data_IF_745602929268
#
_entry.id   IF_745602929268
#
_cell.length_a   1.000
_cell.length_b   1.000
_cell.length_c   1.000
_cell.angle_alpha   90.00
_cell.angle_beta   90.00
_cell.angle_gamma   90.00
#
_symmetry.space_group_name_H-M   'P 1'
#
loop_
_entity.id
_entity.type
_entity.pdbx_description
1 polymer ?
#
# COMPACT_ATOMS: atom_id res chain seq x y z
N UNK A 1 -3.83 34.99 24.64
CA UNK A 1 -3.95 33.19 24.69
C UNK A 1 -3.03 32.49 24.06
N UNK A 2 -1.80 32.34 24.39
CA UNK A 2 -0.87 31.54 23.44
C UNK A 2 -1.39 29.79 23.42
N UNK A 3 -1.44 29.49 21.94
CA UNK A 3 -2.08 28.21 21.71
C UNK A 3 -0.88 27.26 22.13
N UNK A 4 -1.33 26.27 22.92
CA UNK A 4 -0.48 25.11 23.34
C UNK A 4 -0.34 24.18 22.33
N UNK A 5 1.21 24.03 21.92
CA UNK A 5 1.59 22.78 21.24
C UNK A 5 0.65 21.43 21.34
N UNK A 6 0.40 20.64 20.46
CA UNK A 6 -0.17 19.08 21.02
C UNK A 6 0.91 18.36 21.33
N UNK A 7 0.54 17.40 22.58
CA UNK A 7 1.71 16.81 23.29
C UNK A 7 1.29 15.95 22.32
N UNK A 8 2.62 15.25 22.17
CA UNK A 8 3.32 14.36 21.15
C UNK A 8 3.52 12.94 21.96
N UNK A 9 2.14 12.48 21.17
CA UNK A 9 1.36 10.97 21.82
C UNK A 9 2.26 9.62 22.06
N UNK A 10 2.63 9.64 23.63
CA UNK A 10 3.94 8.56 23.06
C UNK A 10 3.48 7.23 22.80
N UNK A 11 4.06 6.65 21.67
CA UNK A 11 4.49 5.46 21.06
C UNK A 11 3.75 4.08 22.49
N UNK A 12 3.26 2.98 21.79
CA UNK A 12 2.92 2.20 22.44
C UNK A 12 4.14 1.24 22.94
N UNK A 13 4.27 0.64 23.77
CA UNK A 13 5.57 -0.56 24.15
C UNK A 13 6.22 -0.95 22.81
N UNK A 14 5.44 -1.68 22.46
CA UNK A 14 5.61 -2.30 21.17
C UNK A 14 6.37 -1.88 20.02
N UNK A 15 5.82 -0.60 19.62
CA UNK A 15 6.30 0.28 19.19
C UNK A 15 7.62 0.67 19.20
N UNK A 16 7.53 1.19 20.63
CA UNK A 16 9.19 1.64 20.91
C UNK A 16 9.98 0.44 20.82
N UNK A 17 9.82 -0.69 21.18
CA UNK A 17 10.83 -1.48 21.04
C UNK A 17 11.12 -2.23 19.59
N UNK A 18 10.12 -1.69 18.38
CA UNK A 18 10.44 -2.33 17.53
C UNK A 18 11.33 -1.01 16.96
N UNK A 19 11.05 0.92 17.07
CA UNK A 19 11.77 2.15 16.90
C UNK A 19 13.47 1.54 17.17
N UNK A 20 13.07 0.95 18.63
CA UNK A 20 14.55 0.53 19.46
C UNK A 20 15.62 -0.60 18.87
N UNK A 21 14.86 -1.39 17.96
CA UNK A 21 15.46 -2.39 17.68
C UNK A 21 15.78 -1.59 15.79
N UNK A 22 14.84 -1.11 15.44
CA UNK A 22 15.45 -0.51 13.62
C UNK A 22 16.51 0.29 14.13
N UNK A 23 16.54 1.54 15.09
CA UNK A 23 17.57 2.25 15.25
C UNK A 23 19.35 1.50 15.86
N UNK A 24 18.91 0.51 16.65
CA UNK A 24 20.51 -0.24 16.54
C UNK A 24 20.23 -1.12 15.30
N UNK A 25 19.89 -1.52 14.28
CA UNK A 25 20.20 -1.96 13.57
C UNK A 25 20.91 -1.05 11.49
N UNK A 26 19.57 -0.04 11.60
CA UNK A 26 20.50 1.01 11.29
C UNK A 26 20.46 2.48 11.29
N UNK A 27 20.75 2.82 12.74
CA UNK A 27 20.75 4.17 12.99
C UNK A 27 21.75 5.07 12.37
N UNK A 28 22.70 4.32 11.58
CA UNK A 28 23.82 5.23 10.68
C UNK A 28 23.66 4.64 9.36
N UNK A 29 22.36 4.20 8.79
CA UNK A 29 22.69 3.64 7.65
C UNK A 29 22.10 4.82 7.21
N UNK A 30 22.96 5.40 6.10
CA UNK A 30 22.46 6.26 5.00
C UNK A 30 21.23 5.93 4.44
N UNK A 31 20.51 7.02 3.93
CA UNK A 31 19.27 6.44 3.20
C UNK A 31 20.40 6.10 1.39
N UNK A 32 19.90 4.72 0.88
CA UNK A 32 20.41 4.68 0.19
C UNK A 32 19.25 5.67 -1.41
N UNK A 33 19.51 6.37 -1.59
CA UNK A 33 18.22 7.03 -2.76
C UNK A 33 18.25 6.41 -3.90
N UNK A 34 19.48 5.64 -4.10
CA UNK A 34 19.39 5.61 -5.38
C UNK A 34 18.99 4.33 -5.74
N UNK A 35 18.62 3.40 -4.26
CA UNK A 35 18.11 2.34 -4.18
C UNK A 35 17.11 1.61 -4.54
N UNK A 36 16.69 1.00 -6.00
CA UNK A 36 15.36 0.75 -6.17
C UNK A 36 14.92 -0.98 -5.06
N UNK A 37 14.08 -0.31 -4.17
CA UNK A 37 13.41 -1.52 -3.12
C UNK A 37 12.92 -2.98 -4.59
N UNK A 38 12.48 -2.79 -5.41
CA UNK A 38 12.02 -4.22 -6.24
C UNK A 38 12.93 -3.98 -7.52
N UNK A 39 13.25 -5.52 -7.63
CA UNK A 39 14.04 -5.55 -8.90
C UNK A 39 13.67 -6.65 -9.50
N UNK A 40 14.37 -7.47 -10.90
CA UNK A 40 14.04 -7.94 -11.62
C UNK A 40 14.96 -8.73 -11.47
N UNK A 41 14.40 -10.24 -11.61
CA UNK A 41 15.17 -11.73 -11.20
C UNK A 41 16.18 -11.56 -11.58
N UNK A 42 16.54 -10.55 -12.38
CA UNK A 42 18.36 -10.04 -13.08
C UNK A 42 18.92 -8.75 -12.01
N UNK A 43 18.56 -8.60 -11.34
CA UNK A 43 19.05 -7.47 -10.15
C UNK A 43 18.47 -5.86 -10.87
N UNK A 44 18.09 -5.52 -11.88
CA UNK A 44 17.89 -4.67 -12.78
C UNK A 44 16.49 -4.00 -12.51
N UNK A 45 16.53 -3.03 -12.01
CA UNK A 45 15.17 -1.78 -11.88
C UNK A 45 14.26 -2.46 -12.70
N UNK A 46 13.13 -2.06 -12.18
CA UNK A 46 11.44 -2.75 -13.08
C UNK A 46 11.47 -1.48 -13.93
N UNK A 47 10.99 -1.38 -15.17
CA UNK A 47 10.63 -0.63 -16.29
C UNK A 47 9.19 -0.49 -16.02
N UNK A 48 8.75 0.71 -16.59
CA UNK A 48 6.89 0.61 -16.74
C UNK A 48 6.07 -0.18 -17.17
N UNK A 49 5.64 -0.56 -16.74
CA UNK A 49 4.73 -2.19 -16.74
C UNK A 49 5.37 -3.33 -16.70
N UNK A 50 6.68 -3.79 -16.77
CA UNK A 50 7.07 -5.07 -16.56
C UNK A 50 7.26 -5.63 -15.23
N UNK A 51 6.67 -5.07 -14.02
CA UNK A 51 6.16 -5.65 -12.52
C UNK A 51 4.86 -6.45 -13.13
N UNK A 52 4.07 -5.79 -13.90
CA UNK A 52 2.99 -6.26 -13.67
C UNK A 52 2.73 -7.65 -15.02
N UNK A 53 4.08 -7.50 -16.08
CA UNK A 53 3.99 -8.47 -16.64
C UNK A 53 4.60 -9.93 -16.38
N UNK A 54 5.83 -9.75 -14.98
CA UNK A 54 6.28 -10.43 -13.76
C UNK A 54 5.28 -10.95 -13.26
N UNK A 55 4.31 -10.50 -13.43
CA UNK A 55 3.14 -10.54 -12.09
C UNK A 55 2.43 -11.10 -12.70
N UNK A 56 2.46 -11.52 -14.26
CA UNK A 56 0.92 -12.18 -14.63
C UNK A 56 1.39 -13.32 -15.14
N UNK A 57 2.71 -13.49 -15.40
CA UNK A 57 3.45 -14.80 -15.78
C UNK A 57 3.53 -15.73 -14.73
N UNK A 58 4.22 -14.90 -13.56
CA UNK A 58 3.77 -16.16 -12.16
C UNK A 58 2.39 -16.62 -11.89
N UNK A 59 1.44 -15.52 -11.71
CA UNK A 59 -0.08 -15.61 -11.90
C UNK A 59 -0.68 -17.44 -12.69
N UNK A 60 0.18 -16.67 -14.17
CA UNK A 60 -0.56 -18.20 -15.20
C UNK A 60 0.01 -19.61 -14.90
N UNK A 61 1.26 -19.38 -13.88
CA UNK A 61 2.21 -20.96 -13.07
C UNK A 61 1.08 -21.35 -12.13
N UNK A 62 1.02 -20.22 -11.41
CA UNK A 62 0.80 -20.92 -9.95
C UNK A 62 -1.26 -20.95 -9.80
N UNK A 63 -1.91 -19.68 -11.03
CA UNK A 63 -3.25 -20.37 -10.74
C UNK A 63 -3.63 -19.91 -12.59
N UNK A 64 -3.30 -21.21 -13.16
CA UNK A 64 -3.85 -21.47 -14.38
C UNK A 64 -5.32 -21.13 -15.09
N UNK A 65 -5.15 -20.17 -15.81
CA UNK A 65 -6.75 -19.20 -16.08
C UNK A 65 -7.09 -18.21 -14.95
N UNK A 66 -6.43 -17.93 -14.47
CA UNK A 66 -6.52 -16.48 -13.53
C UNK A 66 -6.00 -15.06 -14.28
N UNK A 67 -7.27 -14.10 -14.12
CA UNK A 67 -6.78 -13.34 -15.00
C UNK A 67 -7.13 -11.62 -14.74
N UNK A 68 -6.71 -12.33 -12.71
CA UNK A 68 -6.28 -10.96 -12.20
C UNK A 68 -4.81 -10.15 -12.26
N UNK A 69 -5.39 -8.86 -12.52
CA UNK A 69 -4.48 -7.78 -12.59
C UNK A 69 -3.92 -7.49 -11.37
N UNK A 70 -2.48 -6.51 -11.16
CA UNK A 70 -1.77 -5.97 -10.19
C UNK A 70 -2.80 -4.82 -9.84
N UNK A 71 -3.70 -4.22 -10.54
CA UNK A 71 -4.65 -3.23 -10.03
C UNK A 71 -5.62 -3.70 -8.67
N UNK A 72 -5.62 -5.18 -9.23
CA UNK A 72 -6.77 -5.69 -8.45
C UNK A 72 -6.29 -5.97 -7.09
N UNK A 73 -4.79 -5.99 -6.84
CA UNK A 73 -4.40 -5.69 -4.94
C UNK A 73 -5.08 -4.63 -4.60
N UNK A 74 -5.23 -3.34 -5.45
CA UNK A 74 -5.47 -2.04 -4.78
C UNK A 74 -7.29 -2.21 -4.58
N UNK A 75 -8.17 -2.70 -5.04
CA UNK A 75 -9.50 -3.60 -5.37
C UNK A 75 -9.95 -4.22 -3.74
N UNK A 76 -8.87 -4.92 -3.84
CA UNK A 76 -8.91 -5.87 -2.97
C UNK A 76 -8.64 -5.24 -1.55
N UNK A 77 -7.30 -4.82 -1.48
CA UNK A 77 -7.35 -3.78 -0.68
C UNK A 77 -8.00 -2.78 0.23
N UNK A 78 -8.95 -2.27 -0.69
CA UNK A 78 -10.09 -1.49 -0.47
C UNK A 78 -11.16 -2.31 0.41
N UNK A 79 -11.29 -3.00 -0.37
CA UNK A 79 -13.01 -3.73 -0.17
C UNK A 79 -12.59 -4.59 1.55
N UNK A 80 -10.85 -5.01 1.75
CA UNK A 80 -10.68 -4.83 3.23
C UNK A 80 -10.62 -4.34 4.29
N UNK A 81 -10.21 -2.91 4.22
CA UNK A 81 -10.21 -1.75 4.59
C UNK A 81 -11.81 -1.26 5.13
N UNK A 82 -12.36 -1.43 4.23
CA UNK A 82 -13.67 -0.59 4.41
C UNK A 82 -14.36 -2.10 5.39
N UNK A 83 -14.26 -3.30 5.05
CA UNK A 83 -14.76 -4.82 5.85
C UNK A 83 -13.99 -4.23 7.55
N UNK A 84 -13.15 -3.79 7.58
CA UNK A 84 -12.33 -3.29 8.54
C UNK A 84 -13.17 -2.44 9.59
N UNK A 85 -13.94 -1.20 9.13
CA UNK A 85 -14.51 0.32 9.32
C UNK A 85 -13.89 0.66 9.26
N UNK A 86 -12.32 1.37 8.49
CA UNK A 86 -11.89 2.40 8.22
C UNK A 86 -12.63 3.14 7.40
N UNK A 87 -12.28 4.51 7.63
CA UNK A 87 -13.17 5.77 7.31
C UNK A 87 -13.14 6.02 5.74
N UNK A 88 -13.88 6.17 4.84
CA UNK A 88 -13.42 6.69 3.68
C UNK A 88 -12.24 7.43 3.05
N UNK A 89 -11.90 9.14 3.92
CA UNK A 89 -11.30 9.85 3.95
C UNK A 89 -10.17 9.18 4.56
N UNK A 90 -9.94 8.21 5.41
CA UNK A 90 -8.31 7.65 5.80
C UNK A 90 -8.17 6.66 4.62
N UNK A 91 -8.84 6.50 3.92
CA UNK A 91 -8.62 4.65 2.79
C UNK A 91 -8.31 6.11 1.78
N UNK A 92 -8.90 7.02 1.19
CA UNK A 92 -8.35 8.03 0.27
C UNK A 92 -7.27 8.61 0.53
N UNK A 93 -6.68 9.17 1.37
CA UNK A 93 -5.46 9.63 1.30
C UNK A 93 -4.20 8.37 1.55
N UNK A 94 -4.74 7.07 2.13
CA UNK A 94 -3.67 5.74 1.88
C UNK A 94 -3.44 5.17 0.21
N UNK A 95 -4.34 5.33 -0.53
CA UNK A 95 -4.53 5.15 -1.92
C UNK A 95 -3.84 5.99 -2.54
N UNK A 96 -3.66 7.25 -2.57
CA UNK A 96 -2.98 8.43 -3.06
C UNK A 96 -4.06 8.49 -3.60
N UNK A 97 -5.50 8.57 -3.63
CA UNK A 97 -6.84 9.12 -4.63
C UNK A 97 -7.08 10.29 -4.48
N UNK A 98 -7.71 10.92 -5.31
CA UNK A 98 -8.67 11.99 -4.61
C UNK A 98 -10.31 11.61 -4.71
N UNK A 99 -10.30 10.46 -4.21
CA UNK A 99 -11.76 9.28 -3.92
C UNK A 99 -12.99 10.39 -3.85
N UNK A 100 -12.56 11.00 -2.95
CA UNK A 100 -13.52 12.63 -2.53
C UNK A 100 -14.26 13.51 -3.45
N UNK A 101 -13.25 13.76 -4.65
CA UNK A 101 -13.69 14.14 -6.21
C UNK A 101 -14.37 13.57 -7.09
N UNK A 102 -14.53 12.08 -7.22
CA UNK A 102 -14.56 11.42 -8.07
C UNK A 102 -15.50 10.38 -8.03
N UNK A 103 -16.72 10.62 -8.05
CA UNK A 103 -17.69 9.30 -7.91
C UNK A 103 -17.44 7.63 -8.94
N UNK A 104 -16.90 8.15 -9.97
CA UNK A 104 -16.43 7.28 -10.74
C UNK A 104 -15.11 7.04 -10.38
N UNK A 105 -14.37 7.23 -9.51
CA UNK A 105 -13.13 6.59 -8.94
C UNK A 105 -13.36 5.06 -8.31
N UNK A 106 -14.21 5.87 -6.93
CA UNK A 106 -15.24 4.92 -5.68
C UNK A 106 -16.13 3.78 -6.54
N UNK A 107 -16.42 4.09 -7.62
CA UNK A 107 -16.65 2.68 -8.93
C UNK A 107 -15.98 1.83 -9.16
N UNK A 108 -14.90 2.43 -9.54
CA UNK A 108 -13.93 1.25 -10.24
C UNK A 108 -13.34 0.31 -8.93
N UNK A 109 -13.13 1.12 -8.00
CA UNK A 109 -13.10 0.14 -6.33
C UNK A 109 -13.82 -0.67 -5.18
N UNK A 110 -15.19 -0.32 -5.57
CA UNK A 110 -15.86 -1.13 -5.17
C UNK A 110 -16.84 -2.23 -6.17
N UNK A 111 -16.60 -3.26 -6.17
CA UNK A 111 -17.41 -4.23 -6.90
C UNK A 111 -18.73 -3.42 -6.53
N UNK A 112 -19.89 -3.78 -7.66
CA UNK A 112 -21.50 -3.39 -7.41
C UNK A 112 -21.75 -4.92 -6.65
N UNK A 113 -22.27 -4.34 -5.56
CA UNK A 113 -23.25 -5.33 -4.73
C UNK A 113 -23.92 -5.63 -5.41
N UNK A 114 -24.67 -6.44 -6.32
CA UNK A 114 -25.93 -7.18 -6.91
C UNK A 114 -25.21 -8.57 -6.59
N UNK A 115 -26.17 -8.85 -5.55
CA UNK A 115 -26.88 -9.88 -5.63
C UNK A 115 -25.90 -11.62 -5.48
N UNK A 116 -25.54 -11.64 -4.18
CA UNK A 116 -26.23 -13.31 -3.77
C UNK A 116 -26.74 -13.10 -2.78
#
# INVERSE_FOLDING_TARGET
MPHGTPAKRRPVRRSERLFKWMNQQFGDAEPISSMEIFRTRRGAAYRKNSFSEDFRDVRKVVFPGDTRMMLDFRRSGSTEAVAGGVEGTALSAKLANSLSESKKLEQSMSPSRSRW
#
